data_IF_047069314236
#
_entry.id   IF_047069314236
#
_cell.length_a   1.000
_cell.length_b   1.000
_cell.length_c   1.000
_cell.angle_alpha   90.00
_cell.angle_beta   90.00
_cell.angle_gamma   90.00
#
_symmetry.space_group_name_H-M   'P 1'
#
loop_
_entity.id
_entity.type
_entity.pdbx_description
1 polymer ?
#
# COMPACT_ATOMS: atom_id res chain seq x y z
N UNK A 1 -0.33 3.08 -20.06
CA UNK A 1 0.26 3.04 -18.53
C UNK A 1 1.31 3.99 -18.39
N UNK A 2 1.54 4.51 -17.00
CA UNK A 2 2.75 5.18 -16.72
C UNK A 2 3.57 4.03 -15.90
N UNK A 3 5.03 4.08 -16.06
CA UNK A 3 5.82 3.44 -15.67
C UNK A 3 6.73 4.14 -14.79
N UNK A 4 7.16 3.54 -13.39
CA UNK A 4 7.59 4.00 -12.28
C UNK A 4 8.56 2.64 -12.15
N UNK A 5 9.53 2.45 -11.62
CA UNK A 5 10.64 1.48 -10.89
C UNK A 5 11.74 1.96 -10.10
N UNK A 6 12.02 1.13 -9.28
CA UNK A 6 13.36 1.77 -8.39
C UNK A 6 14.36 0.97 -9.12
N UNK A 7 15.93 1.67 -9.18
CA UNK A 7 17.13 1.14 -9.43
C UNK A 7 17.51 -0.27 -8.62
N UNK A 8 16.99 -0.44 -7.48
CA UNK A 8 16.86 -1.81 -6.77
C UNK A 8 16.20 -2.79 -7.44
N UNK A 9 14.59 -2.44 -7.61
CA UNK A 9 13.71 -3.47 -8.32
C UNK A 9 14.53 -3.37 -9.41
N UNK A 10 14.90 -3.00 -10.43
CA UNK A 10 15.38 -3.66 -11.74
C UNK A 10 16.70 -3.81 -11.95
N UNK A 11 17.44 -3.73 -10.56
CA UNK A 11 18.92 -4.91 -10.60
C UNK A 11 18.62 -6.03 -10.73
N UNK A 12 17.06 -6.84 -10.15
CA UNK A 12 16.92 -7.88 -10.01
C UNK A 12 16.48 -9.16 -11.09
N UNK A 13 16.76 -7.96 -12.68
CA UNK A 13 16.14 -8.52 -13.98
C UNK A 13 17.52 -8.98 -14.09
N UNK A 14 16.93 -9.99 -14.85
CA UNK A 14 17.89 -11.18 -15.66
C UNK A 14 18.17 -10.60 -17.20
N UNK A 15 19.00 -9.47 -17.03
CA UNK A 15 18.81 -8.68 -18.46
C UNK A 15 19.71 -9.38 -19.55
N UNK A 16 20.26 -10.64 -19.13
CA UNK A 16 20.58 -11.60 -21.03
C UNK A 16 19.21 -12.38 -21.32
N UNK A 17 18.21 -12.34 -20.67
CA UNK A 17 16.73 -13.03 -21.00
C UNK A 17 16.03 -12.15 -20.40
N UNK A 18 15.52 -10.86 -20.41
CA UNK A 18 14.43 -10.43 -20.00
C UNK A 18 13.15 -10.24 -20.43
N UNK A 19 12.87 -10.89 -21.66
CA UNK A 19 11.08 -10.85 -21.90
C UNK A 19 10.78 -12.49 -21.16
N UNK A 20 11.87 -13.34 -20.71
CA UNK A 20 11.71 -14.68 -19.97
C UNK A 20 11.21 -14.34 -18.68
N UNK A 21 12.07 -12.86 -18.15
CA UNK A 21 11.93 -12.68 -16.44
C UNK A 21 10.67 -12.31 -16.10
N UNK A 22 10.35 -12.93 -14.62
CA UNK A 22 9.00 -12.78 -14.37
C UNK A 22 9.32 -11.50 -13.66
N UNK A 23 10.30 -10.90 -12.82
CA UNK A 23 10.53 -9.25 -12.31
C UNK A 23 10.60 -8.70 -13.95
N UNK A 24 11.28 -8.98 -14.50
CA UNK A 24 10.65 -7.50 -15.90
C UNK A 24 9.52 -7.50 -16.13
N UNK A 25 8.82 -8.79 -16.56
CA UNK A 25 7.87 -8.51 -16.59
C UNK A 25 6.37 -7.55 -15.89
N UNK A 26 6.66 -8.10 -14.19
CA UNK A 26 6.22 -6.91 -13.30
C UNK A 26 6.04 -5.57 -13.61
N UNK A 27 7.33 -5.05 -13.75
CA UNK A 27 7.34 -3.85 -13.70
C UNK A 27 7.73 -2.88 -15.17
N UNK A 28 8.20 -3.73 -16.47
CA UNK A 28 8.23 -3.15 -17.48
C UNK A 28 7.40 -3.35 -18.45
N UNK A 29 6.62 -2.18 -18.99
CA UNK A 29 5.63 -2.19 -19.89
C UNK A 29 5.09 -3.05 -20.88
N UNK A 30 4.25 -3.70 -21.47
CA UNK A 30 4.19 -4.51 -22.53
C UNK A 30 3.03 -3.75 -24.04
N UNK A 31 3.24 -4.60 -24.83
CA UNK A 31 2.46 -4.00 -25.93
C UNK A 31 0.97 -4.31 -25.74
N UNK A 32 1.09 -5.26 -25.31
CA UNK A 32 -0.13 -6.25 -24.95
C UNK A 32 -1.16 -5.26 -23.57
N UNK A 33 -0.93 -4.15 -23.05
CA UNK A 33 -1.19 -2.77 -22.10
C UNK A 33 -1.97 -2.02 -22.98
N UNK A 34 -1.97 -1.80 -24.50
CA UNK A 34 -2.41 -1.40 -25.28
C UNK A 34 -4.31 -1.94 -25.44
N UNK A 35 -4.51 -3.48 -25.31
CA UNK A 35 -5.74 -3.66 -25.15
C UNK A 35 -6.33 -3.17 -23.76
N UNK A 36 -7.60 -2.44 -24.31
CA UNK A 36 -8.29 -1.60 -23.34
C UNK A 36 -9.83 -2.81 -23.07
N UNK A 37 -9.65 -3.47 -23.32
CA UNK A 37 -11.11 -3.99 -22.86
C UNK A 37 -11.50 -4.80 -21.80
N UNK A 38 -12.37 -4.93 -21.56
CA UNK A 38 -13.12 -5.40 -19.88
C UNK A 38 -13.05 -3.54 -19.10
N UNK A 39 -13.59 -3.75 -17.83
CA UNK A 39 -13.55 -2.75 -16.70
C UNK A 39 -12.23 -2.20 -16.58
N UNK A 40 -12.10 -1.13 -15.99
CA UNK A 40 -11.01 -1.06 -15.15
C UNK A 40 -11.08 -0.71 -13.49
N UNK A 41 -12.46 -0.78 -13.19
CA UNK A 41 -13.47 -0.63 -11.66
C UNK A 41 -13.65 -2.31 -11.62
N UNK A 42 -13.06 -3.49 -11.76
CA UNK A 42 -13.11 -4.32 -11.32
C UNK A 42 -13.87 -5.12 -10.21
N UNK A 43 -13.37 -4.08 -8.88
CA UNK A 43 -13.62 -4.18 -7.65
C UNK A 43 -14.85 -3.98 -6.92
N UNK A 44 -15.14 -2.43 -8.49
CA UNK A 44 -16.57 -1.49 -8.07
C UNK A 44 -16.42 -1.02 -6.41
N UNK A 45 -14.95 -0.29 -6.88
CA UNK A 45 -14.46 0.72 -6.06
C UNK A 45 -15.39 1.69 -5.95
N UNK A 46 -15.80 2.45 -7.17
CA UNK A 46 -16.42 3.51 -7.20
C UNK A 46 -17.92 3.73 -6.26
N UNK A 47 -17.97 2.44 -6.47
CA UNK A 47 -19.71 2.25 -5.90
C UNK A 47 -19.61 1.94 -4.31
N UNK A 48 -18.58 1.82 -3.78
CA UNK A 48 -18.35 1.67 -2.15
C UNK A 48 -18.01 2.74 -1.99
N UNK A 49 -17.60 3.86 -2.17
CA UNK A 49 -16.77 4.99 -1.94
C UNK A 49 -17.50 5.97 -1.21
N UNK A 50 -17.52 6.30 0.33
CA UNK A 50 -19.06 6.49 1.21
C UNK A 50 -18.09 8.30 1.33
N UNK A 51 -16.51 8.76 0.86
CA UNK A 51 -15.92 9.56 1.32
C UNK A 51 -14.59 9.74 0.13
N UNK A 52 -13.94 10.88 -0.05
CA UNK A 52 -13.53 10.99 -1.24
C UNK A 52 -11.59 10.22 -0.06
N UNK A 53 -11.82 8.72 -0.98
CA UNK A 53 -10.58 7.86 -0.20
C UNK A 53 -10.85 7.33 0.55
N UNK A 54 -12.01 7.00 1.05
CA UNK A 54 -12.80 5.74 1.75
C UNK A 54 -13.77 5.26 0.84
N UNK A 55 -13.34 3.68 1.26
CA UNK A 55 -14.13 3.15 0.69
C UNK A 55 -14.79 1.74 1.77
N UNK A 56 -16.20 1.75 1.95
CA UNK A 56 -16.95 0.47 3.07
C UNK A 56 -17.56 -0.43 2.34
N UNK A 57 -16.92 -1.46 1.57
CA UNK A 57 -17.60 -2.47 0.91
C UNK A 57 -18.42 -3.74 1.80
N UNK A 58 -17.74 -3.64 3.01
CA UNK A 58 -17.36 -5.07 3.94
C UNK A 58 -17.84 -4.30 5.34
N UNK A 59 -19.17 -4.87 6.10
CA UNK A 59 -19.27 -4.38 7.33
C UNK A 59 -17.95 -4.09 7.98
N UNK A 60 -16.90 -4.74 8.41
CA UNK A 60 -16.02 -4.83 9.27
C UNK A 60 -14.66 -3.86 8.88
N UNK A 61 -15.01 -3.48 7.62
CA UNK A 61 -13.51 -3.03 6.93
C UNK A 61 -13.68 -2.00 5.76
N UNK A 62 -13.40 -0.96 6.57
CA UNK A 62 -12.71 0.60 5.32
C UNK A 62 -11.63 0.36 4.97
N UNK A 63 -11.67 0.76 3.69
CA UNK A 63 -10.66 0.52 2.97
C UNK A 63 -10.07 2.06 2.81
N UNK A 64 -9.00 2.60 2.88
CA UNK A 64 -8.28 4.33 2.51
C UNK A 64 -7.27 4.25 1.69
N UNK A 65 -7.90 4.87 0.61
CA UNK A 65 -6.92 5.31 -0.55
C UNK A 65 -6.08 6.55 -0.10
N UNK A 66 -4.70 5.93 0.51
CA UNK A 66 -4.05 7.11 1.11
C UNK A 66 -3.01 8.04 -0.10
N UNK A 67 -3.56 7.49 -1.01
CA UNK A 67 -1.99 7.96 -2.15
C UNK A 67 -2.45 6.99 -3.66
N UNK A 68 -2.17 8.24 -4.64
CA UNK A 68 -1.99 7.61 -6.59
C UNK A 68 -1.11 7.02 -6.26
N UNK A 69 0.27 7.45 -5.79
CA UNK A 69 1.59 7.18 -6.06
C UNK A 69 2.29 5.83 -5.29
N UNK A 70 3.44 5.00 -6.10
CA UNK A 70 3.97 3.87 -5.61
C UNK A 70 5.75 4.26 -6.13
N UNK A 71 6.12 3.28 -5.66
CA UNK A 71 7.73 3.28 -5.65
C UNK A 71 7.84 2.19 -6.91
N UNK A 72 6.87 1.42 -7.29
CA UNK A 72 6.82 0.92 -8.94
C UNK A 72 5.66 0.43 -9.11
N UNK A 73 5.43 0.86 -10.22
CA UNK A 73 4.07 0.73 -10.67
C UNK A 73 3.99 -0.68 -11.18
N UNK A 74 2.95 -1.87 -10.52
CA UNK A 74 2.80 -3.33 -10.75
C UNK A 74 2.28 -3.29 -12.21
N UNK A 75 2.33 -3.68 -13.06
CA UNK A 75 1.63 -4.16 -14.48
C UNK A 75 0.85 -5.16 -13.99
N UNK A 76 0.36 -5.51 -13.53
CA UNK A 76 -0.75 -6.87 -12.74
C UNK A 76 -1.88 -5.68 -11.96
N UNK A 77 -1.35 -4.47 -12.08
CA UNK A 77 -2.26 -3.98 -10.63
C UNK A 77 -3.66 -3.09 -11.22
N UNK A 78 -4.48 -3.43 -10.09
CA UNK A 78 -6.08 -3.92 -10.66
C UNK A 78 -6.89 -1.91 -10.40
N UNK A 79 -5.94 -1.30 -9.76
CA UNK A 79 -5.93 0.16 -9.54
C UNK A 79 -4.98 0.89 -10.34
N UNK A 80 -4.95 0.42 -12.05
CA UNK A 80 -4.75 1.17 -13.03
C UNK A 80 -5.16 2.32 -13.38
N UNK A 81 -6.64 2.60 -12.96
CA UNK A 81 -7.32 3.99 -13.49
C UNK A 81 -6.89 5.17 -12.59
N UNK A 82 -6.06 4.48 -11.27
CA UNK A 82 -5.63 6.00 -10.04
C UNK A 82 -3.96 5.60 -10.24
N UNK A 83 -3.19 5.10 -10.11
CA UNK A 83 -2.08 4.61 -9.85
C UNK A 83 -1.22 5.28 -10.53
N UNK A 84 -0.50 6.49 -10.24
CA UNK A 84 0.37 7.53 -11.11
C UNK A 84 -0.48 8.15 -12.40
N UNK A 85 -1.86 8.44 -12.37
CA UNK A 85 -2.93 9.01 -13.02
C UNK A 85 -3.25 10.03 -12.61
N UNK A 86 -4.04 10.21 -11.80
CA UNK A 86 -5.01 10.69 -11.20
C UNK A 86 -4.91 10.25 -9.49
N UNK A 87 -4.38 11.81 -8.66
CA UNK A 87 -5.59 11.93 -6.86
C UNK A 87 -7.28 12.23 -6.62
N UNK A 88 -7.57 11.99 -7.90
CA UNK A 88 -9.29 12.53 -7.29
C UNK A 88 -9.82 11.16 -6.26
N UNK A 89 -9.25 10.01 -6.39
CA UNK A 89 -9.60 8.71 -5.45
C UNK A 89 -9.50 9.12 -4.49
N UNK A 90 -8.10 9.76 -3.91
CA UNK A 90 -7.13 9.61 -2.60
C UNK A 90 -8.18 10.54 -1.56
N UNK A 91 -7.32 10.18 -0.31
CA UNK A 91 -7.76 10.61 0.75
C UNK A 91 -7.01 12.01 1.07
N UNK A 92 -7.63 12.90 1.15
CA UNK A 92 -7.63 14.57 1.10
C UNK A 92 -8.09 14.86 2.73
N UNK A 93 -8.86 13.69 3.89
CA UNK A 93 -9.40 14.63 4.87
C UNK A 93 -9.30 13.10 5.69
N UNK A 94 -8.52 12.93 6.39
CA UNK A 94 -8.26 11.97 7.42
C UNK A 94 -9.31 12.00 8.51
N UNK A 95 -9.69 13.36 9.28
CA UNK A 95 -10.35 13.58 10.24
C UNK A 95 -11.70 13.48 10.19
N UNK A 96 -12.03 12.94 8.86
CA UNK A 96 -13.08 13.49 8.34
C UNK A 96 -13.50 11.88 8.39
N UNK A 97 -12.11 10.64 7.51
CA UNK A 97 -12.85 9.48 7.31
C UNK A 97 -12.90 8.57 9.15
N UNK A 98 -12.21 9.65 9.81
CA UNK A 98 -11.71 8.92 11.18
C UNK A 98 -12.74 9.22 11.82
N UNK A 99 -13.80 10.36 11.91
CA UNK A 99 -15.17 10.36 12.25
C UNK A 99 -15.86 10.01 11.93
N UNK A 100 -15.95 9.11 10.05
CA UNK A 100 -17.36 8.23 9.76
C UNK A 100 -16.91 7.11 10.47
N UNK A 101 -15.56 6.30 10.64
CA UNK A 101 -15.52 5.19 11.09
C UNK A 101 -15.67 4.97 12.24
N UNK A 102 -15.20 6.19 13.24
CA UNK A 102 -15.57 6.67 15.12
C UNK A 102 -17.32 6.32 14.68
N UNK A 103 -18.38 6.66 13.87
CA UNK A 103 -19.73 6.38 14.05
C UNK A 103 -20.32 5.15 13.21
N UNK A 104 -19.36 4.28 13.01
CA UNK A 104 -19.71 3.20 12.44
C UNK A 104 -18.85 1.92 13.26
N UNK A 105 -19.51 1.21 14.68
CA UNK A 105 -18.94 0.57 15.22
C UNK A 105 -18.72 -0.76 15.22
N UNK A 106 -19.36 -1.41 13.70
CA UNK A 106 -19.47 -2.51 13.33
C UNK A 106 -17.71 -2.72 12.12
N UNK A 107 -17.05 -1.16 12.24
CA UNK A 107 -15.78 -1.63 11.49
C UNK A 107 -14.60 -1.69 12.61
N UNK A 108 -14.56 -2.82 12.29
CA UNK A 108 -13.12 -3.32 13.49
C UNK A 108 -11.95 -3.62 12.96
N UNK A 109 -12.01 -3.00 11.76
CA UNK A 109 -10.19 -3.04 10.94
C UNK A 109 -10.49 -1.75 9.96
N UNK A 110 -9.51 -1.06 9.52
CA UNK A 110 -9.41 -0.36 8.25
C UNK A 110 -7.95 -0.88 7.34
N UNK A 111 -7.44 -1.01 6.33
CA UNK A 111 -6.68 -1.26 5.39
C UNK A 111 -6.15 0.43 4.45
N UNK A 112 -5.05 0.75 4.90
CA UNK A 112 -4.33 1.88 4.59
C UNK A 112 -3.24 1.90 3.11
N UNK A 113 -4.28 1.81 1.95
CA UNK A 113 -3.46 1.74 0.64
C UNK A 113 -3.66 2.89 -0.47
N UNK A 114 -4.64 2.20 -1.49
CA UNK A 114 -4.42 3.07 -2.96
C UNK A 114 -3.54 2.77 -3.65
N UNK A 115 -2.21 3.92 -3.94
CA UNK A 115 -1.03 3.24 -4.87
C UNK A 115 -0.30 2.42 -3.22
N UNK A 116 1.01 2.96 -2.66
CA UNK A 116 1.92 1.97 -1.69
C UNK A 116 1.53 3.16 -0.68
N UNK A 117 0.84 2.89 0.87
CA UNK A 117 0.99 3.48 1.59
C UNK A 117 2.21 3.96 2.84
N UNK A 118 3.32 3.08 2.17
CA UNK A 118 4.45 3.74 3.20
C UNK A 118 5.50 4.22 2.35
N UNK A 119 4.59 5.19 0.99
CA UNK A 119 5.57 6.01 0.25
C UNK A 119 4.78 7.25 0.54
N UNK A 120 3.88 7.42 1.78
CA UNK A 120 3.28 8.75 2.14
C UNK A 120 4.62 8.66 3.36
N UNK A 121 4.77 10.39 3.54
CA UNK A 121 5.64 10.62 4.67
C UNK A 121 5.55 10.25 5.92
N UNK A 122 6.83 9.81 7.02
CA UNK A 122 6.09 9.98 8.60
C UNK A 122 4.91 10.55 8.75
N UNK A 123 5.06 11.76 8.38
CA UNK A 123 3.85 12.67 9.36
C UNK A 123 2.04 12.67 8.64
N UNK A 124 2.53 11.93 7.42
CA UNK A 124 0.82 11.27 7.01
C UNK A 124 0.63 10.22 7.54
N UNK A 125 1.92 8.85 7.86
CA UNK A 125 1.70 8.12 8.75
C UNK A 125 0.88 8.09 9.76
N UNK A 126 1.92 8.86 10.51
CA UNK A 126 1.70 9.42 11.81
C UNK A 126 0.08 10.00 12.08
N UNK A 127 -0.13 10.58 10.95
CA UNK A 127 -1.70 11.55 11.61
C UNK A 127 -2.72 10.16 10.63
N UNK A 128 -2.47 9.07 10.71
CA UNK A 128 -3.03 8.43 10.23
C UNK A 128 -3.34 7.45 11.49
N UNK A 129 -1.88 6.90 12.13
CA UNK A 129 -1.86 6.07 13.37
C UNK A 129 -2.70 6.67 14.35
N UNK A 130 -2.40 8.37 14.97
CA UNK A 130 -3.23 9.35 15.44
C UNK A 130 -4.58 9.38 15.19
N UNK A 131 -5.38 9.22 14.74
CA UNK A 131 -6.98 9.50 14.55
C UNK A 131 -7.58 8.18 14.39
N UNK A 132 -6.61 7.04 14.01
CA UNK A 132 -7.10 6.01 14.12
C UNK A 132 -7.12 4.74 15.19
N UNK A 133 -5.72 5.16 15.61
CA UNK A 133 -5.69 4.49 17.52
C UNK A 133 -6.52 4.98 18.32
N UNK A 134 -7.37 6.16 17.88
CA UNK A 134 -8.32 6.44 19.22
C UNK A 134 -9.07 6.16 19.49
N UNK A 135 -9.60 5.39 18.00
CA UNK A 135 -11.12 5.43 18.44
C UNK A 135 -11.30 3.49 18.92
N UNK A 136 -12.21 3.53 19.41
CA UNK A 136 -12.23 2.50 20.80
C UNK A 136 -12.41 0.71 19.86
N UNK A 137 -13.49 1.07 19.29
CA UNK A 137 -13.69 0.11 18.84
C UNK A 137 -13.04 -1.05 17.24
N UNK A 138 -12.68 0.14 16.91
CA UNK A 138 -11.54 -0.36 15.68
C UNK A 138 -9.88 -1.30 16.86
N UNK A 139 -9.57 -2.34 16.42
CA UNK A 139 -9.32 -3.64 16.58
C UNK A 139 -7.71 -3.27 16.28
N UNK A 140 -7.99 -3.21 14.53
CA UNK A 140 -6.53 -3.74 13.97
C UNK A 140 -6.62 -2.15 12.75
N UNK A 141 -5.22 -1.97 12.25
CA UNK A 141 -5.01 -0.92 11.57
C UNK A 141 -3.72 -2.02 10.54
N UNK A 142 -4.06 -1.81 9.30
CA UNK A 142 -3.32 -2.75 8.16
C UNK A 142 -2.69 -1.20 7.27
N UNK A 143 -1.54 -1.71 6.93
CA UNK A 143 -0.88 -0.86 5.88
C UNK A 143 -0.51 -2.04 4.57
N UNK A 144 -1.69 -1.64 3.32
CA UNK A 144 -0.99 -2.27 2.33
C UNK A 144 0.12 -1.56 1.33
N UNK A 145 1.11 -2.51 1.23
CA UNK A 145 2.47 -1.82 1.16
C UNK A 145 3.46 -2.95 -0.27
N UNK A 146 3.80 -2.52 -0.83
CA UNK A 146 5.14 -3.56 -1.49
C UNK A 146 6.50 -2.66 -1.24
N UNK A 147 6.48 -2.06 -0.25
CA UNK A 147 7.99 -1.30 -0.17
C UNK A 147 8.60 -2.15 0.37
N UNK A 148 8.60 -3.41 1.21
CA UNK A 148 9.58 -4.60 1.34
C UNK A 148 10.16 -5.20 0.47
N UNK A 149 9.66 -4.98 -1.04
CA UNK A 149 9.99 -5.66 -2.06
C UNK A 149 10.78 -4.85 -3.46
N UNK A 150 10.06 -3.31 -3.14
CA UNK A 150 10.58 -2.78 -3.66
C UNK A 150 11.26 -1.23 -3.98
N UNK A 151 11.49 -1.00 -2.49
CA UNK A 151 11.99 -0.24 -1.99
C UNK A 151 12.69 -0.46 -0.54
N UNK A 152 13.34 -1.41 0.22
CA UNK A 152 13.51 -2.07 1.23
C UNK A 152 13.99 -1.10 2.16
N UNK A 153 14.93 -0.43 1.63
CA UNK A 153 16.05 0.76 2.24
C UNK A 153 15.37 1.89 2.73
N UNK A 154 13.29 1.98 2.34
CA UNK A 154 12.70 3.10 2.88
C UNK A 154 11.99 2.52 4.58
N UNK A 155 12.46 1.07 4.69
CA UNK A 155 12.32 0.29 6.24
C UNK A 155 13.15 0.77 6.70
N UNK A 156 14.50 -0.01 6.26
CA UNK A 156 15.71 -0.28 7.39
C UNK A 156 16.40 0.56 7.65
N UNK A 157 16.46 1.75 6.79
CA UNK A 157 17.03 2.62 6.67
C UNK A 157 16.88 3.97 7.21
N UNK A 158 15.34 3.95 8.15
CA UNK A 158 14.30 4.98 8.36
C UNK A 158 13.79 4.40 10.02
N UNK A 159 14.67 4.56 10.93
CA UNK A 159 14.53 4.32 12.04
C UNK A 159 13.30 5.65 12.84
N UNK A 160 13.41 6.56 12.30
CA UNK A 160 11.88 7.29 12.41
C UNK A 160 10.48 6.73 12.03
N UNK A 161 10.77 5.62 11.34
CA UNK A 161 9.41 5.04 10.44
C UNK A 161 9.28 3.87 11.47
N UNK A 162 10.22 2.89 11.80
CA UNK A 162 10.14 2.18 12.87
C UNK A 162 9.69 2.35 13.85
N UNK A 163 10.55 3.53 14.86
CA UNK A 163 9.87 3.59 16.05
C UNK A 163 8.72 4.10 16.22
N UNK A 164 8.06 5.11 15.03
CA UNK A 164 6.86 5.63 15.26
C UNK A 164 5.61 4.30 15.25
N UNK A 165 6.13 3.38 14.17
CA UNK A 165 4.87 1.67 13.89
C UNK A 165 4.81 1.08 15.72
N UNK A 166 6.58 1.00 16.12
CA UNK A 166 6.38 0.17 17.31
C UNK A 166 5.80 1.22 18.28
N UNK A 167 5.52 2.26 18.57
CA UNK A 167 5.10 3.46 19.53
C UNK A 167 3.53 3.21 18.94
N UNK A 168 3.02 2.67 18.04
CA UNK A 168 1.46 2.67 18.03
C UNK A 168 1.30 0.83 18.20
N UNK A 169 2.04 0.20 17.90
CA UNK A 169 1.60 -1.32 18.48
C UNK A 169 1.42 -1.82 19.80
N UNK A 170 1.63 -0.82 20.89
CA UNK A 170 0.97 -0.71 22.02
C UNK A 170 -0.18 -0.40 22.35
N UNK A 171 -0.89 0.58 21.36
CA UNK A 171 -2.05 1.02 21.75
C UNK A 171 -3.26 0.35 20.62
N UNK A 172 -2.97 -0.26 19.33
CA UNK A 172 -3.45 -1.29 18.47
C UNK A 172 -2.89 -2.40 17.69
N UNK A 173 -3.13 -3.38 17.33
CA UNK A 173 -2.88 -4.71 16.29
C UNK A 173 -2.56 -3.50 14.93
N UNK A 174 -1.16 -3.56 14.65
CA UNK A 174 -0.71 -2.97 13.45
C UNK A 174 -0.25 -4.13 12.36
N UNK A 175 -0.97 -4.42 11.50
CA UNK A 175 -0.05 -5.24 10.57
C UNK A 175 0.03 -4.52 8.83
N UNK A 176 1.26 -5.22 8.47
CA UNK A 176 1.76 -4.94 6.96
C UNK A 176 1.28 -5.95 6.16
N UNK A 177 0.56 -5.82 5.29
CA UNK A 177 -0.10 -6.49 4.04
C UNK A 177 0.95 -6.35 2.71
N UNK A 178 1.86 -7.43 2.86
CA UNK A 178 2.68 -7.02 1.34
C UNK A 178 2.55 -8.00 0.50
N UNK A 179 3.03 -8.29 -0.54
CA UNK A 179 3.06 -9.27 -1.64
C UNK A 179 4.61 -9.44 -2.40
N UNK A 180 4.85 -10.47 -2.19
CA UNK A 180 6.02 -10.81 -3.06
C UNK A 180 5.35 -12.01 -4.10
N UNK A 181 5.63 -11.99 -5.39
CA UNK A 181 5.03 -12.43 -6.78
C UNK A 181 6.14 -13.65 -6.79
N UNK A 182 7.40 -13.38 -6.84
CA UNK A 182 8.36 -14.68 -7.40
C UNK A 182 9.38 -14.66 -5.83
N UNK A 183 10.19 -16.01 -6.20
CA UNK A 183 11.34 -15.91 -5.09
C UNK A 183 12.26 -15.21 -5.52
N UNK A 184 12.60 -14.60 -6.65
CA UNK A 184 13.23 -13.55 -6.55
C UNK A 184 13.80 -12.17 -6.44
N UNK A 185 12.40 -12.19 -5.63
CA UNK A 185 12.41 -10.94 -4.90
C UNK A 185 12.25 -11.06 -3.41
N UNK A 186 12.58 -12.24 -2.86
CA UNK A 186 12.96 -12.56 -1.63
C UNK A 186 14.48 -12.45 -1.62
N UNK A 187 14.76 -11.30 -1.54
CA UNK A 187 16.28 -10.80 -1.73
C UNK A 187 16.92 -10.70 0.03
N UNK A 188 18.04 -10.90 0.40
CA UNK A 188 18.53 -10.36 1.73
C UNK A 188 17.99 -9.49 2.23
N UNK A 189 17.99 -7.87 1.45
CA UNK A 189 17.57 -6.84 1.56
C UNK A 189 15.78 -6.88 1.82
N UNK A 190 15.08 -7.49 0.82
CA UNK A 190 13.58 -7.51 1.75
C UNK A 190 13.98 -8.36 2.64
N UNK A 191 14.01 -9.10 3.02
CA UNK A 191 14.68 -9.97 4.41
C UNK A 191 14.52 -8.78 5.80
N UNK A 192 15.72 -8.54 4.81
CA UNK A 192 16.26 -7.33 6.43
C UNK A 192 14.79 -6.29 6.53
N UNK A 193 14.48 -5.65 5.48
CA UNK A 193 13.20 -4.84 5.62
C UNK A 193 11.95 -5.64 6.44
N UNK A 194 11.67 -6.78 6.26
CA UNK A 194 10.75 -7.69 7.24
C UNK A 194 11.15 -7.68 8.50
N UNK A 195 12.41 -8.34 8.71
CA UNK A 195 12.90 -8.41 10.09
C UNK A 195 13.11 -7.21 10.58
N UNK A 196 13.23 -5.77 10.18
CA UNK A 196 13.08 -4.80 10.73
C UNK A 196 11.53 -4.26 11.29
N UNK A 197 10.59 -4.61 10.46
CA UNK A 197 9.07 -4.71 10.72
C UNK A 197 9.13 -5.54 12.01
N UNK A 198 9.33 -7.23 11.86
CA UNK A 198 8.84 -7.79 13.17
C UNK A 198 9.51 -7.24 14.98
N UNK A 199 10.84 -6.46 14.13
CA UNK A 199 11.22 -6.30 15.45
C UNK A 199 10.86 -5.13 16.03
N UNK A 200 10.30 -4.48 15.52
CA UNK A 200 9.01 -3.29 15.93
C UNK A 200 7.60 -3.50 16.12
N UNK A 201 7.75 -5.05 16.46
CA UNK A 201 6.26 -5.61 16.59
C UNK A 201 5.05 -5.55 15.80
N UNK A 202 4.99 -5.23 14.38
CA UNK A 202 4.51 -5.78 12.99
C UNK A 202 3.84 -7.30 12.85
#
# INVERSE_FOLDING_TARGET
>A
FPMTVTRYYLSLIDWDNPFCDPVFRMCIPSIEETDLSGDFDTSGEADNTVISGLQHKYDQTALILSTHRCAMYCRHCFRKRLVGISDDETADNIEEMAAYVSQHSEISNILISGGDAFLNSNQVIKRYLEQFSSIPHLDLIRFGTRIPVVLPMRIYDDPELLALLKTYTQKKQIYVVTQFNHPNELTDEARKAVKALLDSGI
#
